data_IF_270374983703
#
_entry.id   IF_270374983703
#
_cell.length_a   1.000
_cell.length_b   1.000
_cell.length_c   1.000
_cell.angle_alpha   90.00
_cell.angle_beta   90.00
_cell.angle_gamma   90.00
#
_symmetry.space_group_name_H-M   'P 1'
#
loop_
_entity.id
_entity.type
_entity.pdbx_description
1 polymer ?
#
# COMPACT_ATOMS: atom_id res chain seq x y z
N UNK A 1 20.31 -53.03 28.04
CA UNK A 1 19.71 -52.06 27.14
C UNK A 1 20.34 -50.99 27.02
N UNK A 2 21.99 -50.79 26.64
CA UNK A 2 22.55 -49.34 26.61
C UNK A 2 23.26 -49.30 25.61
N UNK A 3 23.41 -50.19 24.88
CA UNK A 3 24.43 -50.45 23.64
C UNK A 3 24.03 -50.29 22.58
N UNK A 4 22.83 -49.93 22.49
CA UNK A 4 22.17 -49.87 20.78
C UNK A 4 21.93 -48.07 20.50
N UNK A 5 21.80 -47.46 21.73
CA UNK A 5 21.65 -46.03 21.43
C UNK A 5 23.03 -44.82 20.39
N UNK A 6 24.38 -45.94 20.39
CA UNK A 6 25.64 -44.88 20.12
C UNK A 6 25.69 -45.51 18.14
N UNK A 7 25.41 -46.22 18.30
CA UNK A 7 25.36 -47.21 15.99
C UNK A 7 24.46 -45.98 15.40
N UNK A 8 23.09 -45.98 16.01
CA UNK A 8 22.29 -44.53 15.01
C UNK A 8 22.86 -43.13 15.06
N UNK A 9 23.80 -42.78 16.26
CA UNK A 9 24.49 -41.39 16.06
C UNK A 9 25.66 -41.68 15.40
N UNK A 10 26.28 -42.57 14.67
CA UNK A 10 27.34 -41.79 13.94
C UNK A 10 26.85 -42.15 12.22
N UNK A 11 26.13 -42.75 12.35
CA UNK A 11 25.31 -42.84 10.54
C UNK A 11 24.49 -41.37 10.17
N UNK A 12 23.89 -40.86 11.27
CA UNK A 12 23.66 -39.40 11.36
C UNK A 12 24.98 -38.46 10.94
N UNK A 13 26.06 -38.32 11.48
CA UNK A 13 26.85 -37.36 11.20
C UNK A 13 27.76 -37.67 9.52
N UNK A 14 27.43 -39.13 9.33
CA UNK A 14 28.20 -38.92 7.97
C UNK A 14 27.30 -38.63 6.37
N UNK A 15 25.94 -38.73 6.67
CA UNK A 15 25.46 -38.00 5.54
C UNK A 15 24.90 -36.42 6.03
N UNK A 16 25.84 -35.85 6.62
CA UNK A 16 25.65 -33.90 6.67
C UNK A 16 26.83 -33.36 6.10
N UNK A 17 27.63 -34.32 5.85
CA UNK A 17 29.10 -33.79 4.93
C UNK A 17 29.41 -33.88 3.56
N UNK A 18 27.33 -34.39 2.98
CA UNK A 18 27.81 -34.99 1.53
C UNK A 18 26.73 -33.34 0.43
N UNK A 19 25.69 -32.70 1.49
CA UNK A 19 25.14 -32.10 0.73
C UNK A 19 25.85 -30.33 0.33
N UNK A 20 26.94 -29.85 0.35
CA UNK A 20 27.59 -28.82 -0.10
C UNK A 20 28.38 -28.42 -1.53
N UNK A 21 27.84 -29.89 -2.46
CA UNK A 21 28.53 -28.93 -3.74
C UNK A 21 27.28 -29.14 -4.70
N UNK A 22 26.61 -27.94 -4.00
CA UNK A 22 25.37 -27.51 -4.86
C UNK A 22 25.54 -25.90 -5.57
N UNK A 23 26.56 -25.96 -6.91
CA UNK A 23 26.35 -24.16 -7.29
C UNK A 23 27.60 -23.05 -6.88
N UNK A 24 28.46 -23.85 -7.32
CA UNK A 24 29.08 -22.19 -7.54
C UNK A 24 29.48 -21.88 -8.74
N UNK A 25 28.00 -21.10 -8.49
CA UNK A 25 27.77 -19.55 -9.34
C UNK A 25 29.32 -18.64 -8.89
N UNK A 26 30.06 -18.42 -10.13
CA UNK A 26 30.81 -17.32 -9.46
C UNK A 26 29.67 -15.97 -9.48
N UNK A 27 29.90 -15.44 -8.35
CA UNK A 27 29.42 -14.31 -7.79
C UNK A 27 29.35 -13.01 -8.98
N UNK A 28 28.46 -13.33 -9.81
CA UNK A 28 28.16 -11.95 -10.95
C UNK A 28 27.69 -10.96 -9.23
N UNK A 29 28.66 -9.96 -10.22
CA UNK A 29 28.02 -8.56 -9.32
C UNK A 29 26.56 -8.49 -9.58
N UNK A 30 25.98 -8.35 -8.51
CA UNK A 30 23.88 -8.23 -8.90
C UNK A 30 24.07 -7.06 -10.25
N UNK A 31 23.18 -7.12 -10.84
CA UNK A 31 23.09 -6.62 -12.45
C UNK A 31 22.18 -5.14 -11.89
N UNK A 32 22.36 -4.04 -12.16
CA UNK A 32 21.92 -2.91 -12.26
C UNK A 32 20.04 -2.98 -12.40
N UNK A 33 19.67 -3.93 -13.71
CA UNK A 33 18.59 -4.36 -13.43
C UNK A 33 17.82 -4.58 -12.57
N UNK A 34 18.70 -5.19 -11.12
CA UNK A 34 17.70 -6.00 -10.00
C UNK A 34 17.21 -4.98 -9.39
N UNK A 35 17.38 -3.33 -9.67
CA UNK A 35 16.83 -2.27 -8.52
C UNK A 35 15.70 -1.69 -9.59
N UNK A 36 15.67 -2.58 -10.92
CA UNK A 36 14.43 -1.66 -11.89
C UNK A 36 12.94 -1.84 -10.92
N UNK A 37 12.98 -3.64 -10.35
CA UNK A 37 11.58 -4.02 -10.28
C UNK A 37 10.87 -3.38 -9.86
N UNK A 38 9.86 -3.70 -9.26
CA UNK A 38 8.19 -3.22 -8.50
C UNK A 38 8.46 -3.20 -7.12
N UNK A 39 9.00 -4.05 -6.45
CA UNK A 39 9.82 -4.17 -4.86
C UNK A 39 10.63 -3.00 -4.19
N UNK A 40 11.17 -2.19 -5.64
CA UNK A 40 12.08 -1.25 -4.60
C UNK A 40 11.13 0.35 -5.58
N UNK A 41 10.04 0.26 -5.86
CA UNK A 41 9.47 1.15 -5.77
C UNK A 41 8.53 1.33 -4.31
N UNK A 42 8.30 2.21 -3.83
CA UNK A 42 8.02 2.61 -2.81
C UNK A 42 6.62 3.59 -2.76
N UNK A 43 5.09 3.09 -2.97
CA UNK A 43 4.13 3.55 -3.22
C UNK A 43 4.42 4.71 -2.23
N UNK A 44 4.11 5.84 -3.07
CA UNK A 44 3.92 7.27 -1.96
C UNK A 44 2.53 7.52 -1.64
N UNK A 45 2.45 7.40 -0.17
CA UNK A 45 1.02 7.33 0.30
C UNK A 45 1.14 8.98 0.56
N UNK A 46 0.70 9.80 -0.01
CA UNK A 46 0.18 10.99 -0.28
C UNK A 46 -1.23 10.51 0.31
N UNK A 47 -2.05 12.06 1.05
CA UNK A 47 -3.34 11.61 1.92
C UNK A 47 -4.10 11.98 1.00
N UNK A 48 -4.38 11.24 -0.88
CA UNK A 48 -5.45 11.08 -1.48
C UNK A 48 -6.49 10.79 -1.31
N UNK A 49 -7.26 11.60 -1.18
CA UNK A 49 -8.83 11.66 -0.75
C UNK A 49 -9.38 10.56 -1.91
N UNK A 50 -10.25 9.43 -1.30
CA UNK A 50 -10.60 8.15 -2.17
C UNK A 50 -12.01 8.90 -3.58
N UNK A 51 -11.96 8.88 -4.54
CA UNK A 51 -13.27 9.22 -4.74
C UNK A 51 -14.41 8.86 -4.11
N UNK A 52 -15.62 9.26 -5.14
CA UNK A 52 -16.75 8.81 -4.42
C UNK A 52 -18.19 8.94 -5.44
N UNK A 53 -18.37 7.21 -5.98
CA UNK A 53 -19.46 7.85 -6.92
C UNK A 53 -20.99 8.11 -5.99
N UNK A 54 -21.69 8.88 -6.95
CA UNK A 54 -22.43 9.65 -6.08
C UNK A 54 -23.94 8.97 -6.16
N UNK A 55 -24.96 8.85 -4.92
CA UNK A 55 -25.71 7.52 -5.23
C UNK A 55 -26.67 7.95 -6.15
N UNK A 56 -28.23 7.67 -6.71
CA UNK A 56 -29.03 7.91 -7.62
C UNK A 56 -30.31 7.30 -6.84
N UNK A 57 -31.02 6.95 -7.52
CA UNK A 57 -32.37 6.77 -7.11
C UNK A 57 -32.30 5.21 -7.17
N UNK A 58 -31.44 4.50 -8.36
CA UNK A 58 -31.51 3.32 -8.23
C UNK A 58 -29.39 2.48 -7.75
N UNK A 59 -29.04 3.44 -7.33
CA UNK A 59 -27.62 3.38 -7.01
C UNK A 59 -27.41 3.71 -6.07
N UNK A 60 -26.13 3.14 -4.91
CA UNK A 60 -26.04 3.43 -3.75
C UNK A 60 -25.04 4.30 -4.16
N UNK A 61 -24.27 4.56 -2.85
CA UNK A 61 -23.29 5.15 -2.90
C UNK A 61 -22.22 4.26 -3.05
N UNK A 62 -20.78 4.42 -3.92
CA UNK A 62 -19.66 3.68 -4.07
C UNK A 62 -18.36 4.14 -3.71
N UNK A 63 -17.77 3.90 -3.35
CA UNK A 63 -15.95 4.29 -3.15
C UNK A 63 -15.15 3.54 -4.22
N UNK A 64 -14.99 4.94 -4.69
CA UNK A 64 -13.98 4.77 -5.95
C UNK A 64 -12.06 4.91 -5.44
N UNK A 65 -11.48 4.29 -6.25
CA UNK A 65 -9.72 4.16 -6.11
C UNK A 65 -9.34 5.62 -6.57
N UNK A 66 -8.64 6.40 -5.74
CA UNK A 66 -7.92 7.68 -6.63
C UNK A 66 -7.77 7.56 -7.40
N UNK A 67 -8.31 8.67 -8.58
CA UNK A 67 -7.96 8.41 -9.99
C UNK A 67 -6.67 9.02 -10.04
N UNK A 68 -5.37 7.77 -11.19
CA UNK A 68 -4.24 8.05 -11.53
C UNK A 68 -3.15 7.09 -10.55
N UNK A 69 -3.55 6.24 -10.19
CA UNK A 69 -2.92 4.62 -9.75
C UNK A 69 -3.41 3.91 -10.18
N UNK A 70 -2.49 3.37 -10.41
CA UNK A 70 -2.28 1.45 -11.37
C UNK A 70 -3.22 0.39 -10.74
N UNK A 71 -3.78 -0.50 -11.61
CA UNK A 71 -4.53 -1.35 -10.74
C UNK A 71 -3.68 -2.34 -9.85
N UNK A 72 -2.09 -2.52 -10.21
CA UNK A 72 -1.67 -3.27 -8.97
C UNK A 72 -1.52 -2.25 -7.62
N UNK A 73 -1.41 -1.02 -8.01
CA UNK A 73 -1.45 0.18 -6.77
C UNK A 73 -2.90 0.23 -5.87
N UNK A 74 -3.86 -0.22 -6.77
CA UNK A 74 -5.14 -0.07 -6.17
C UNK A 74 -5.47 -1.56 -5.40
N UNK A 75 -4.91 -2.70 -5.84
CA UNK A 75 -4.86 -3.85 -5.29
C UNK A 75 -4.30 -3.86 -3.86
N UNK A 76 -2.86 -3.84 -4.01
CA UNK A 76 -1.86 -3.34 -2.90
C UNK A 76 -2.51 -2.05 -1.74
N UNK A 77 -3.60 -1.47 -2.11
CA UNK A 77 -3.79 -0.41 -1.24
C UNK A 77 -5.49 -1.01 -0.78
N UNK A 78 -5.69 -2.39 -1.08
CA UNK A 78 -6.90 -2.62 -0.77
C UNK A 78 -8.03 -2.79 -0.83
N UNK A 79 -7.98 -2.07 -2.08
CA UNK A 79 -9.12 -2.18 -3.22
C UNK A 79 -9.20 -3.33 -4.21
N UNK A 80 -10.31 -4.15 -3.51
CA UNK A 80 -10.35 -5.63 -4.19
C UNK A 80 -10.39 -5.99 -5.57
N UNK A 81 -9.36 -7.03 -5.78
CA UNK A 81 -9.85 -7.59 -6.96
C UNK A 81 -11.13 -8.39 -7.43
N UNK A 82 -11.89 -8.33 -6.70
CA UNK A 82 -13.10 -8.88 -6.62
C UNK A 82 -13.99 -8.89 -8.13
N UNK A 83 -13.71 -10.37 -8.90
CA UNK A 83 -14.48 -10.51 -10.31
C UNK A 83 -16.00 -10.06 -9.83
N UNK A 84 -16.64 -8.97 -10.56
CA UNK A 84 -17.82 -8.33 -10.84
C UNK A 84 -17.76 -6.78 -11.26
N UNK A 85 -17.12 -5.43 -10.93
CA UNK A 85 -17.89 -4.57 -11.47
C UNK A 85 -16.10 -4.09 -11.55
N UNK A 86 -15.45 -3.76 -11.97
CA UNK A 86 -14.63 -2.49 -12.75
C UNK A 86 -14.96 -2.84 -14.17
N UNK A 87 -16.21 -3.12 -14.50
CA UNK A 87 -15.98 -3.02 -16.24
C UNK A 87 -18.08 -2.80 -16.62
N UNK A 88 -18.32 -1.52 -16.52
CA UNK A 88 -18.97 -0.72 -17.08
C UNK A 88 -18.52 0.72 -17.13
N UNK A 89 -17.90 0.84 -18.36
CA UNK A 89 -18.00 2.08 -19.01
C UNK A 89 -17.94 3.21 -19.19
N UNK A 90 -17.50 3.62 -18.12
CA UNK A 90 -17.16 5.24 -17.56
C UNK A 90 -15.46 5.66 -17.29
N UNK A 91 -15.08 5.75 -19.15
CA UNK A 91 -14.00 6.61 -18.85
C UNK A 91 -12.86 6.47 -17.59
N UNK A 92 -12.22 5.71 -17.88
CA UNK A 92 -10.76 5.84 -17.56
C UNK A 92 -9.97 6.94 -17.78
N UNK A 93 -10.24 7.74 -17.41
CA UNK A 93 -9.24 9.32 -18.34
C UNK A 93 -7.82 8.72 -18.56
N UNK A 94 -7.34 9.35 -19.03
CA UNK A 94 -6.00 8.54 -19.25
C UNK A 94 -4.75 9.11 -18.01
N UNK A 95 -5.05 7.99 -17.64
CA UNK A 95 -3.95 7.58 -16.52
C UNK A 95 -2.45 7.66 -17.00
N UNK A 96 -2.08 9.28 -17.49
CA UNK A 96 -0.93 9.83 -17.73
C UNK A 96 -0.10 10.75 -16.59
N UNK A 97 -1.30 11.19 -16.16
CA UNK A 97 -0.43 12.24 -14.84
C UNK A 97 -0.49 11.73 -13.83
N UNK A 98 0.57 10.63 -13.32
CA UNK A 98 0.80 9.97 -11.80
C UNK A 98 0.86 10.50 -10.85
N UNK A 99 0.13 10.99 -9.92
CA UNK A 99 0.42 11.80 -8.73
C UNK A 99 0.89 10.84 -7.48
N UNK A 100 0.93 9.83 -8.01
CA UNK A 100 1.75 8.75 -7.26
C UNK A 100 3.27 9.33 -7.83
N UNK A 101 3.88 10.24 -6.74
CA UNK A 101 5.54 10.58 -7.62
C UNK A 101 6.26 9.46 -6.40
N UNK A 102 6.25 8.07 -7.23
CA UNK A 102 6.82 6.56 -6.39
C UNK A 102 8.20 7.55 -6.03
N UNK A 103 8.69 6.81 -4.83
CA UNK A 103 9.84 7.33 -4.30
C UNK A 103 10.70 5.90 -4.83
N UNK A 104 11.23 5.81 -5.59
CA UNK A 104 12.35 4.70 -6.54
C UNK A 104 13.67 4.66 -5.68
N UNK A 105 13.74 3.81 -4.40
CA UNK A 105 14.65 3.42 -3.57
C UNK A 105 15.51 2.86 -4.38
N UNK A 106 15.53 1.98 -5.39
CA UNK A 106 16.14 1.30 -6.56
C UNK A 106 17.28 2.60 -6.87
N UNK A 107 16.87 4.05 -7.22
CA UNK A 107 17.81 5.14 -7.59
C UNK A 107 18.99 5.10 -6.68
N UNK A 108 19.31 5.29 -5.65
CA UNK A 108 19.79 5.26 -4.28
C UNK A 108 20.94 3.67 -3.89
N UNK A 109 19.91 2.87 -3.91
CA UNK A 109 20.60 1.60 -3.53
C UNK A 109 21.55 0.91 -4.77
N UNK A 110 21.44 1.38 -6.21
CA UNK A 110 22.39 1.36 -6.59
C UNK A 110 23.45 2.13 -6.45
N UNK A 111 23.93 2.93 -6.15
CA UNK A 111 24.80 3.91 -5.62
C UNK A 111 25.80 3.20 -4.52
N UNK A 112 24.98 2.70 -4.00
CA UNK A 112 25.47 2.36 -2.54
C UNK A 112 26.55 0.79 -2.83
N UNK A 113 26.71 0.01 -3.77
CA UNK A 113 27.51 -1.11 -4.27
C UNK A 113 27.15 -2.16 -2.94
N UNK A 114 26.35 -2.51 -2.67
CA UNK A 114 25.93 -3.63 -1.84
C UNK A 114 26.31 -4.60 -2.09
N UNK A 115 26.56 -5.42 -1.10
CA UNK A 115 26.34 -7.00 -1.50
C UNK A 115 25.34 -8.02 -1.58
N UNK A 116 25.37 -8.41 -1.94
CA UNK A 116 24.47 -9.77 -2.15
C UNK A 116 23.47 -9.48 -0.29
N UNK A 117 24.41 -10.17 0.55
CA UNK A 117 23.85 -10.28 2.36
C UNK A 117 22.76 -8.91 2.21
N UNK A 118 23.71 -7.54 2.20
CA UNK A 118 22.79 -6.67 2.39
C UNK A 118 21.30 -6.32 1.13
N UNK A 119 21.83 -7.24 -0.11
CA UNK A 119 20.76 -6.97 -0.60
C UNK A 119 19.32 -7.76 -0.36
N UNK A 120 19.74 -9.04 -0.03
CA UNK A 120 18.86 -10.04 0.87
C UNK A 120 18.13 -9.26 1.57
N UNK A 121 19.06 -8.73 2.70
CA UNK A 121 18.60 -8.09 3.99
C UNK A 121 17.87 -7.05 3.52
N UNK A 122 18.06 -6.31 2.29
CA UNK A 122 16.89 -5.31 2.33
C UNK A 122 15.44 -5.69 1.23
N UNK A 123 15.88 -6.83 0.99
CA UNK A 123 14.67 -7.26 0.43
C UNK A 123 14.07 -7.67 1.47
N UNK A 124 14.35 -8.42 3.09
CA UNK A 124 13.29 -8.40 4.17
C UNK A 124 12.83 -7.57 4.61
N UNK A 125 13.55 -6.07 4.69
CA UNK A 125 12.99 -5.67 5.30
C UNK A 125 11.91 -4.31 3.79
N UNK A 126 11.91 -4.58 2.90
CA UNK A 126 11.15 -4.36 1.71
C UNK A 126 9.59 -5.04 2.35
N UNK A 127 9.95 -6.16 2.10
CA UNK A 127 8.79 -7.23 2.68
C UNK A 127 7.80 -6.69 3.76
N UNK A 128 8.83 -6.32 4.70
CA UNK A 128 8.04 -6.12 6.04
C UNK A 128 7.55 -4.46 6.11
N UNK A 129 8.11 -3.73 5.28
CA UNK A 129 7.22 -2.76 5.05
C UNK A 129 6.05 -2.54 4.20
N UNK A 130 5.70 -3.75 3.48
CA UNK A 130 4.90 -3.65 2.38
C UNK A 130 3.75 -3.96 3.06
N UNK A 131 4.32 -5.00 3.96
CA UNK A 131 2.95 -5.56 4.82
C UNK A 131 2.16 -4.58 5.99
N UNK A 132 3.46 -3.89 6.32
CA UNK A 132 2.81 -2.99 7.13
C UNK A 132 1.99 -1.93 6.56
N UNK A 133 2.75 -0.95 5.52
CA UNK A 133 1.67 -0.52 4.40
C UNK A 133 0.33 -1.39 4.14
N UNK A 134 0.04 -2.12 3.95
CA UNK A 134 -1.10 -2.72 3.73
C UNK A 134 -1.72 -2.84 4.81
N UNK A 135 -1.44 -3.47 6.19
CA UNK A 135 -2.30 -3.36 7.11
C UNK A 135 -2.95 -1.67 7.31
N UNK A 136 -2.15 -0.65 7.35
CA UNK A 136 -2.76 0.68 7.64
C UNK A 136 -3.79 1.04 6.11
N UNK A 137 -3.45 0.50 5.51
CA UNK A 137 -4.41 0.95 4.11
C UNK A 137 -5.68 0.63 4.48
N UNK A 138 -5.43 -0.97 4.69
CA UNK A 138 -6.75 -1.70 5.29
C UNK A 138 -7.66 -1.06 6.56
N UNK A 139 -6.80 -0.67 7.57
CA UNK A 139 -7.32 0.38 8.58
C UNK A 139 -8.38 1.67 7.88
N UNK A 140 -7.71 2.08 6.97
CA UNK A 140 -8.17 3.14 6.47
C UNK A 140 -9.45 2.97 5.64
N UNK A 141 -9.25 1.80 4.57
CA UNK A 141 -10.44 1.32 3.86
C UNK A 141 -11.82 1.00 4.72
N UNK A 142 -11.68 0.28 5.63
CA UNK A 142 -12.52 -0.03 6.93
C UNK A 142 -13.12 1.02 7.31
N UNK A 143 -12.91 2.39 7.86
CA UNK A 143 -12.92 3.12 8.11
C UNK A 143 -13.95 4.04 7.31
N UNK A 144 -13.10 4.38 6.10
CA UNK A 144 -13.90 5.14 4.87
C UNK A 144 -15.80 3.97 4.69
N UNK A 145 -15.09 2.68 4.51
CA UNK A 145 -16.50 1.71 4.18
C UNK A 145 -17.44 2.10 5.74
N UNK A 146 -17.41 1.94 6.41
CA UNK A 146 -18.40 2.88 7.86
C UNK A 146 -18.89 3.92 7.47
N UNK A 147 -18.42 5.18 6.71
CA UNK A 147 -18.75 6.50 6.19
C UNK A 147 -20.29 5.98 4.95
N UNK A 148 -19.20 4.73 4.37
CA UNK A 148 -20.37 4.83 2.82
C UNK A 148 -21.53 3.95 3.53
N UNK A 149 -21.19 2.97 4.11
CA UNK A 149 -22.80 2.19 4.71
C UNK A 149 -23.65 3.37 5.19
N UNK A 150 -23.25 3.94 6.18
CA UNK A 150 -24.18 5.40 7.08
C UNK A 150 -24.81 5.97 6.10
N UNK A 151 -23.85 6.49 5.05
CA UNK A 151 -24.82 6.90 3.70
C UNK A 151 -25.47 6.67 2.90
N UNK A 152 -25.28 4.95 2.75
CA UNK A 152 -26.26 4.38 2.32
C UNK A 152 -27.64 3.81 2.99
N UNK A 153 -27.43 3.75 4.28
CA UNK A 153 -28.23 3.64 5.49
C UNK A 153 -29.65 4.94 5.22
N UNK A 154 -28.93 6.20 5.35
CA UNK A 154 -29.70 7.69 5.17
C UNK A 154 -29.94 7.94 3.80
N UNK A 155 -29.82 7.64 2.73
CA UNK A 155 -30.16 7.05 0.69
C UNK A 155 -31.19 6.46 1.30
N UNK A 156 -31.39 5.50 1.87
CA UNK A 156 -32.68 4.39 1.84
C UNK A 156 -33.71 5.34 2.95
N UNK A 157 -33.31 5.89 4.09
CA UNK A 157 -34.46 7.04 4.19
C UNK A 157 -34.98 7.75 3.70
N UNK A 158 -34.22 8.78 2.58
CA UNK A 158 -34.36 9.79 1.62
C UNK A 158 -35.12 8.83 1.25
N UNK A 159 -35.15 7.84 0.60
CA UNK A 159 -36.15 7.52 -0.60
C UNK A 159 -37.22 7.22 0.02
N UNK A 160 -37.15 6.35 1.10
CA UNK A 160 -38.89 6.29 2.10
C UNK A 160 -39.81 7.57 2.08
N UNK A 161 -38.94 8.45 2.63
CA UNK A 161 -39.51 10.05 3.07
C UNK A 161 -39.99 10.46 1.95
N UNK A 162 -38.94 10.58 0.55
CA UNK A 162 -39.67 10.77 -0.26
C UNK A 162 -41.12 10.26 -1.17
N UNK A 163 -41.00 9.12 -1.13
CA UNK A 163 -42.22 8.23 -1.37
C UNK A 163 -43.44 8.45 -0.39
N UNK A 164 -43.04 8.79 1.01
CA UNK A 164 -44.12 8.70 2.12
C UNK A 164 -44.68 10.27 1.79
N UNK A 165 -43.76 11.30 1.41
CA UNK A 165 -44.24 12.88 1.36
C UNK A 165 -44.43 13.16 0.09
N UNK A 166 -44.79 12.30 -0.74
CA UNK A 166 -44.92 12.94 -2.22
C UNK A 166 -43.88 14.06 -2.85
N UNK A 167 -42.59 13.74 -2.55
CA UNK A 167 -41.79 14.35 -3.21
C UNK A 167 -41.66 14.62 -4.66
N UNK A 168 -41.51 15.46 -4.91
CA UNK A 168 -40.79 15.79 -6.57
C UNK A 168 -39.24 15.34 -6.90
N UNK A 169 -38.89 14.81 -8.49
CA UNK A 169 -38.09 14.64 -8.79
C UNK A 169 -36.77 15.70 -8.00
N UNK A 170 -36.91 17.03 -8.22
CA UNK A 170 -36.38 18.23 -7.56
C UNK A 170 -36.09 17.64 -6.29
N UNK A 171 -36.65 17.73 -5.37
CA UNK A 171 -36.89 17.61 -4.04
C UNK A 171 -36.05 16.67 -4.19
N UNK A 172 -36.01 15.38 -4.43
CA UNK A 172 -35.23 14.25 -4.23
C UNK A 172 -33.82 14.24 -4.18
N UNK A 173 -33.74 14.41 -5.63
CA UNK A 173 -32.68 14.99 -6.33
C UNK A 173 -31.74 15.98 -5.77
N UNK A 174 -31.83 17.20 -5.25
CA UNK A 174 -31.41 18.04 -4.04
C UNK A 174 -30.95 17.17 -2.93
N UNK A 175 -32.12 16.36 -1.83
CA UNK A 175 -31.71 15.79 -0.75
C UNK A 175 -30.49 14.73 -1.30
N UNK A 176 -30.29 14.04 -2.25
CA UNK A 176 -29.44 13.01 -2.37
C UNK A 176 -27.94 13.64 -2.45
N UNK A 177 -27.80 15.22 -3.37
CA UNK A 177 -26.85 15.49 -3.86
C UNK A 177 -26.39 16.09 -2.50
N UNK A 178 -27.48 16.77 -1.02
CA UNK A 178 -27.22 17.34 -0.26
C UNK A 178 -26.26 16.32 0.20
N UNK A 179 -26.87 15.35 1.06
CA UNK A 179 -26.32 13.63 1.34
C UNK A 179 -24.75 13.13 1.02
N UNK A 180 -24.82 13.74 -0.83
CA UNK A 180 -23.12 13.31 -1.39
C UNK A 180 -22.50 14.42 -0.64
N UNK A 181 -23.09 15.57 -0.75
CA UNK A 181 -21.45 16.91 0.02
C UNK A 181 -21.60 16.12 1.65
N UNK A 182 -22.44 15.92 2.24
CA UNK A 182 -22.50 15.37 3.65
C UNK A 182 -21.39 14.51 3.29
N UNK A 183 -21.10 13.34 2.42
CA UNK A 183 -20.46 12.32 2.67
C UNK A 183 -19.08 12.29 2.26
N UNK A 184 -18.63 13.07 1.34
CA UNK A 184 -17.84 13.77 0.98
C UNK A 184 -16.74 14.72 2.13
N UNK A 185 -17.76 15.41 2.54
CA UNK A 185 -17.03 16.27 3.84
C UNK A 185 -16.27 15.31 4.68
N UNK A 186 -17.35 13.79 5.47
CA UNK A 186 -17.07 13.07 5.96
C UNK A 186 -15.88 12.33 5.86
N UNK A 187 -15.77 12.19 4.67
CA UNK A 187 -14.14 10.86 3.97
C UNK A 187 -13.31 12.08 4.00
N UNK A 188 -13.53 13.00 3.57
CA UNK A 188 -12.20 14.14 3.93
C UNK A 188 -11.81 14.02 5.53
N UNK A 189 -12.79 14.77 5.93
CA UNK A 189 -12.26 14.83 7.98
C UNK A 189 -12.65 12.87 8.06
N UNK A 190 -12.34 12.69 7.69
CA UNK A 190 -12.22 11.41 8.22
C UNK A 190 -10.89 11.28 9.32
N UNK A 191 -10.87 11.32 10.61
CA UNK A 191 -9.57 11.01 11.38
C UNK A 191 -8.82 10.17 11.24
N UNK A 192 -9.29 9.13 11.05
CA UNK A 192 -8.43 7.67 10.26
C UNK A 192 -7.11 8.30 9.37
N UNK A 193 -7.43 9.17 8.56
CA UNK A 193 -6.96 9.75 7.77
C UNK A 193 -5.00 9.73 8.19
N UNK A 194 -5.64 10.72 9.19
CA UNK A 194 -4.05 11.33 9.76
C UNK A 194 -3.47 10.37 10.35
N UNK A 195 -4.44 9.21 11.05
CA UNK A 195 -3.76 8.41 11.97
C UNK A 195 -2.68 7.11 10.66
N UNK A 196 -3.56 6.99 9.55
CA UNK A 196 -2.64 6.23 8.76
C UNK A 196 -1.95 6.70 8.01
N UNK A 197 -1.77 7.78 8.28
CA UNK A 197 -0.42 8.56 7.48
C UNK A 197 0.76 8.66 8.15
N UNK A 198 0.26 8.83 9.40
CA UNK A 198 1.48 8.90 10.78
C UNK A 198 2.00 7.40 10.47
N UNK A 199 1.12 6.30 10.81
CA UNK A 199 1.81 4.68 11.23
C UNK A 199 2.32 4.79 9.87
N UNK A 200 1.76 5.22 8.45
CA UNK A 200 2.76 5.14 6.99
C UNK A 200 4.14 5.69 6.90
N UNK A 201 4.05 6.94 7.84
CA UNK A 201 5.65 7.73 8.24
C UNK A 201 6.08 6.45 8.84
N UNK A 202 5.83 5.75 9.76
CA UNK A 202 6.61 5.02 10.76
C UNK A 202 6.76 3.94 9.75
N UNK A 203 6.20 3.24 9.03
CA UNK A 203 6.79 2.23 8.06
C UNK A 203 7.59 2.70 7.53
N UNK A 204 7.68 4.00 7.04
CA UNK A 204 8.99 4.26 6.19
C UNK A 204 10.00 4.46 6.81
N UNK A 205 9.98 5.31 7.70
CA UNK A 205 11.23 5.43 8.68
C UNK A 205 11.68 4.14 9.51
N UNK A 206 11.05 3.34 9.44
CA UNK A 206 11.41 2.17 10.18
C UNK A 206 12.07 1.08 8.80
N UNK A 207 11.92 1.29 7.71
CA UNK A 207 12.45 0.79 6.83
C UNK A 207 13.76 1.65 6.63
N UNK A 208 13.81 2.57 6.45
CA UNK A 208 14.89 3.75 6.26
C UNK A 208 15.99 3.56 7.19
N UNK A 209 15.10 3.65 8.63
CA UNK A 209 16.54 3.16 9.68
C UNK A 209 17.07 1.13 9.26
N UNK A 210 16.37 1.14 9.39
CA UNK A 210 16.56 -0.64 8.93
C UNK A 210 17.95 -0.51 8.05
N UNK A 211 17.80 -0.07 6.57
CA UNK A 211 18.50 -0.02 5.91
C UNK A 211 19.81 0.51 6.25
N UNK A 212 19.66 1.87 6.72
CA UNK A 212 20.90 2.27 7.75
C UNK A 212 21.78 1.67 8.07
N UNK A 213 21.05 0.61 9.02
CA UNK A 213 21.74 -0.15 10.02
C UNK A 213 22.52 -1.01 9.59
N UNK A 214 22.25 -1.51 8.06
CA UNK A 214 23.26 -2.92 7.22
C UNK A 214 24.24 -1.89 6.70
N UNK A 215 24.79 -0.86 6.54
CA UNK A 215 25.49 -0.02 5.77
C UNK A 215 26.81 0.09 6.55
N UNK A 216 28.09 -0.17 5.34
CA UNK A 216 28.84 0.52 6.02
C UNK A 216 29.32 2.11 5.85
N UNK A 217 30.52 2.80 6.53
CA UNK A 217 30.69 3.68 6.67
C UNK A 217 30.72 4.67 5.28
N UNK A 218 31.26 3.95 4.32
CA UNK A 218 31.20 4.83 2.83
C UNK A 218 29.94 4.74 2.54
N UNK A 219 28.93 3.94 2.73
CA UNK A 219 28.03 3.36 1.82
C UNK A 219 26.87 4.82 2.85
N UNK A 220 27.40 4.63 4.11
CA UNK A 220 26.63 5.44 5.27
C UNK A 220 26.01 7.15 4.61
N UNK A 221 27.64 7.33 4.11
CA UNK A 221 27.48 9.01 3.42
C UNK A 221 26.89 8.92 2.38
N UNK A 222 26.38 8.47 1.53
CA UNK A 222 25.83 8.21 0.03
C UNK A 222 24.26 8.14 0.83
N UNK A 223 23.98 7.43 1.36
CA UNK A 223 22.49 7.14 2.23
C UNK A 223 21.97 8.23 2.74
N UNK A 224 22.92 9.19 3.59
CA UNK A 224 22.75 10.17 4.23
C UNK A 224 22.41 11.66 3.76
N UNK A 225 23.21 11.33 2.81
CA UNK A 225 23.07 12.63 1.56
C UNK A 225 21.99 12.89 1.06
N UNK A 226 21.61 11.62 0.49
CA UNK A 226 20.13 11.08 -0.24
C UNK A 226 18.90 11.44 0.32
N UNK A 227 18.86 11.01 1.55
CA UNK A 227 17.97 10.77 3.02
C UNK A 227 17.58 12.50 3.29
N UNK A 228 18.77 13.04 3.55
CA UNK A 228 18.59 14.74 3.71
C UNK A 228 17.88 15.27 2.54
N UNK A 229 17.66 14.83 1.97
CA UNK A 229 16.90 15.54 0.68
C UNK A 229 15.47 15.04 0.02
N UNK A 230 15.42 14.11 1.08
CA UNK A 230 13.81 13.69 0.64
C UNK A 230 12.78 15.01 1.63
N UNK A 231 12.09 14.77 0.55
CA UNK A 231 10.96 15.84 0.61
C UNK A 231 9.84 15.04 1.70
N UNK A 232 9.51 16.35 3.07
CA UNK A 232 8.64 15.94 4.22
C UNK A 232 7.02 16.09 3.48
N UNK A 233 6.52 14.78 3.30
CA UNK A 233 5.00 14.64 3.29
C UNK A 233 4.53 14.78 4.41
N UNK A 234 3.65 15.92 4.56
CA UNK A 234 2.63 16.19 5.73
C UNK A 234 1.27 15.42 6.00
N UNK A 235 0.77 15.21 7.17
CA UNK A 235 -0.10 14.34 7.54
C UNK A 235 -1.14 15.17 7.83
N UNK A 236 -2.52 15.22 7.18
CA UNK A 236 -3.78 16.20 7.56
C UNK A 236 -3.85 16.97 6.33
N UNK A 237 -4.76 17.64 6.32
CA UNK A 237 -5.79 18.64 5.21
C UNK A 237 -4.65 19.30 4.33
N UNK A 238 -4.92 19.10 3.13
CA UNK A 238 -4.53 20.06 1.96
C UNK A 238 -5.53 20.29 1.39
#
# INVERSE_FOLDING_TARGET
>A
MKKLSLVMLSMLLVGLLMTFNSCQKNPTNPSDDMFNSTEFQLPVTDNTQSDLQDATETNDFMLLPPSGYTNEDCQFMGWGSGRGSMMDGGRMGDMRNGRGQRMHLGMILRKLNLTQDQIDSIKVLLRAHMDCVREQMHILRESERTIIQQANQERRQIMQQAKDEGWTRVQLKQALKDLALKTREALKNNPVRTEVCEAIKACNKTLLDGIEALLNAEQLIIWQEWRNNLPDVPCGQQ
#
